data_IF_293937794677
#
_entry.id   IF_293937794677
#
_cell.length_a   1.000
_cell.length_b   1.000
_cell.length_c   1.000
_cell.angle_alpha   90.00
_cell.angle_beta   90.00
_cell.angle_gamma   90.00
#
_symmetry.space_group_name_H-M   'P 1'
#
loop_
_entity.id
_entity.type
_entity.pdbx_description
1 polymer ?
#
# COMPACT_ATOMS: atom_id res chain seq x y z
N UNK A 1 15.05 2.21 6.19
CA UNK A 1 15.73 3.30 5.78
C UNK A 1 15.09 3.14 4.21
N UNK A 2 15.41 2.71 3.25
CA UNK A 2 15.15 2.73 1.87
C UNK A 2 13.78 2.33 1.83
N UNK A 3 13.08 1.73 2.18
CA UNK A 3 11.54 1.56 2.08
C UNK A 3 10.68 2.97 2.18
N UNK A 4 11.67 3.74 3.18
CA UNK A 4 11.12 5.04 3.43
C UNK A 4 10.89 6.22 2.51
N UNK A 5 12.00 6.35 1.70
CA UNK A 5 12.51 6.75 0.65
C UNK A 5 11.66 6.44 -0.97
N UNK A 6 11.24 5.15 -0.57
CA UNK A 6 10.15 4.62 -2.36
C UNK A 6 8.73 4.70 -2.28
N UNK A 7 8.23 5.25 -0.79
CA UNK A 7 7.16 5.93 -0.51
C UNK A 7 7.00 7.13 -0.34
N UNK A 8 6.28 7.86 -1.26
CA UNK A 8 6.60 9.87 -1.43
C UNK A 8 5.61 9.67 0.10
N UNK A 9 6.81 9.64 1.12
CA UNK A 9 5.96 10.57 2.72
C UNK A 9 6.48 11.53 2.86
N UNK A 10 7.65 12.16 2.13
CA UNK A 10 8.06 13.84 2.55
C UNK A 10 8.43 14.22 1.42
N UNK A 11 7.50 13.87 0.26
CA UNK A 11 7.73 14.66 -1.58
C UNK A 11 6.92 13.93 -1.93
N UNK A 12 6.44 15.03 -3.09
CA UNK A 12 5.52 14.61 -3.79
C UNK A 12 5.62 13.64 -5.11
N UNK A 13 4.69 12.71 -5.16
CA UNK A 13 4.91 11.63 -6.07
C UNK A 13 5.07 12.33 -7.57
N UNK A 14 4.53 13.56 -8.00
CA UNK A 14 4.92 14.18 -8.94
C UNK A 14 6.32 14.78 -9.34
N UNK A 15 7.09 14.72 -8.21
CA UNK A 15 8.92 14.87 -8.56
C UNK A 15 9.01 13.95 -9.13
N UNK A 16 9.03 12.68 -8.86
CA UNK A 16 9.20 11.49 -9.90
C UNK A 16 9.49 11.51 -11.33
N UNK A 17 10.66 11.50 -11.90
CA UNK A 17 10.54 11.23 -13.09
C UNK A 17 9.97 10.06 -13.77
N UNK A 18 9.40 9.92 -15.32
CA UNK A 18 9.24 8.86 -15.78
C UNK A 18 9.97 7.95 -16.26
N UNK A 19 10.36 7.01 -16.21
CA UNK A 19 9.31 5.84 -15.97
C UNK A 19 9.13 5.31 -14.55
N UNK A 20 9.96 6.17 -13.77
CA UNK A 20 9.79 5.37 -12.21
C UNK A 20 8.68 5.45 -11.46
N UNK A 21 7.69 6.51 -12.15
CA UNK A 21 6.41 6.51 -11.56
C UNK A 21 5.40 5.71 -11.44
N UNK A 22 5.38 4.42 -12.48
CA UNK A 22 4.60 3.27 -12.32
C UNK A 22 4.98 2.23 -11.25
N UNK A 23 6.87 1.87 -11.05
CA UNK A 23 7.22 1.54 -10.26
C UNK A 23 6.95 1.70 -8.74
N UNK A 24 6.52 2.86 -8.53
CA UNK A 24 6.31 3.68 -6.89
C UNK A 24 4.65 3.70 -6.77
N UNK A 25 3.82 3.69 -7.94
CA UNK A 25 2.51 3.68 -8.26
C UNK A 25 2.28 1.73 -7.61
N UNK A 26 3.18 1.10 -7.97
CA UNK A 26 2.88 -0.57 -7.80
C UNK A 26 2.85 -0.79 -6.05
N UNK A 27 3.64 0.26 -5.08
CA UNK A 27 3.58 -0.35 -3.81
C UNK A 27 2.33 0.07 -3.04
N UNK A 28 1.56 -0.73 -2.63
CA UNK A 28 0.16 -0.38 -1.96
C UNK A 28 0.51 0.52 -0.71
N UNK A 29 2.08 0.46 -0.18
CA UNK A 29 1.68 1.70 0.84
C UNK A 29 1.65 3.52 0.46
N UNK A 30 2.19 3.56 -1.07
CA UNK A 30 2.24 4.71 -1.96
C UNK A 30 0.76 4.87 -1.93
N UNK A 31 -0.03 4.28 -2.44
CA UNK A 31 -1.24 4.66 -2.40
C UNK A 31 -2.35 4.74 -1.34
N UNK A 32 -1.63 4.34 -0.01
CA UNK A 32 -2.64 4.93 1.41
C UNK A 32 -1.90 6.04 1.75
N UNK A 33 -0.77 6.08 1.58
CA UNK A 33 -0.07 7.60 2.10
C UNK A 33 -0.38 8.88 0.73
N UNK A 34 -0.84 8.61 -0.24
CA UNK A 34 -1.11 9.64 -1.45
C UNK A 34 -2.51 9.82 -0.51
N UNK A 35 -3.61 8.81 -0.24
CA UNK A 35 -4.86 9.07 0.04
C UNK A 35 -5.15 9.64 1.20
N UNK A 36 -4.03 9.84 1.87
CA UNK A 36 -3.89 10.38 3.62
C UNK A 36 -3.25 11.57 3.21
N UNK A 37 -2.44 11.72 2.39
CA UNK A 37 -1.90 13.22 1.88
C UNK A 37 -3.31 14.03 0.99
N UNK A 38 -4.09 13.57 0.38
CA UNK A 38 -4.96 14.64 -0.50
C UNK A 38 -6.24 14.51 0.42
N UNK A 39 -6.42 14.00 1.57
CA UNK A 39 -7.12 14.45 2.60
C UNK A 39 -7.08 15.54 3.22
N UNK A 40 -5.75 15.24 3.93
CA UNK A 40 -5.18 15.99 5.03
C UNK A 40 -4.33 17.66 4.69
N UNK A 41 -3.95 16.99 3.71
CA UNK A 41 -2.56 18.61 3.00
C UNK A 41 -3.77 18.80 1.65
N UNK A 42 -4.67 18.27 1.06
CA UNK A 42 -5.06 18.85 0.08
C UNK A 42 -6.66 19.05 -0.01
N UNK A 43 -7.61 18.27 1.20
CA UNK A 43 -8.62 18.86 1.40
C UNK A 43 -9.65 18.02 0.35
N UNK A 44 -8.90 17.43 -0.59
CA UNK A 44 -10.05 16.66 -1.77
C UNK A 44 -9.69 15.09 -1.40
N UNK A 45 -10.95 14.71 -1.36
CA UNK A 45 -11.65 13.31 -1.89
C UNK A 45 -10.28 12.44 -2.49
N UNK A 46 -9.57 11.50 -2.97
CA UNK A 46 -8.96 11.29 -3.33
C UNK A 46 -9.64 10.23 -4.73
N UNK A 47 -9.23 10.38 -5.59
CA UNK A 47 -9.56 9.69 -6.89
C UNK A 47 -9.64 8.34 -6.79
N UNK A 48 -11.00 8.13 -7.42
CA UNK A 48 -11.13 6.90 -7.79
C UNK A 48 -10.31 5.39 -7.87
N UNK A 49 -9.72 5.81 -8.56
CA UNK A 49 -8.19 4.66 -8.73
C UNK A 49 -7.50 4.36 -7.89
N UNK A 50 -7.58 5.61 -7.14
CA UNK A 50 -6.62 4.99 -5.81
C UNK A 50 -6.88 4.78 -4.62
N UNK A 51 -8.24 4.60 -4.84
CA UNK A 51 -9.19 4.08 -3.61
C UNK A 51 -9.49 2.38 -4.34
N UNK A 52 -9.64 2.24 -5.38
CA UNK A 52 -10.09 0.75 -6.27
C UNK A 52 -8.80 -0.12 -5.84
N UNK A 53 -7.44 0.60 -6.33
CA UNK A 53 -5.90 0.31 -6.00
C UNK A 53 -5.65 0.30 -4.85
N UNK A 54 -6.09 0.65 -3.76
CA UNK A 54 -5.88 0.53 -2.19
C UNK A 54 -7.13 -0.94 -2.02
N UNK A 55 -7.90 -0.73 -2.43
CA UNK A 55 -9.20 -2.03 -2.34
C UNK A 55 -8.57 -3.07 -2.43
N UNK A 56 -8.16 -3.50 -3.89
CA UNK A 56 -7.71 -4.63 -4.30
C UNK A 56 -6.44 -4.95 -3.87
N UNK A 57 -5.26 -4.21 -3.19
CA UNK A 57 -3.71 -4.98 -2.65
C UNK A 57 -4.34 -4.80 -1.36
N UNK A 58 -4.98 -4.56 -0.29
CA UNK A 58 -5.18 -5.09 0.40
C UNK A 58 -6.69 -6.31 0.74
N UNK A 59 -7.23 -6.74 0.19
CA UNK A 59 -7.97 -7.90 -0.47
C UNK A 59 -6.83 -8.98 -0.77
N UNK A 60 -5.69 -8.84 -1.88
CA UNK A 60 -4.61 -9.39 -2.12
C UNK A 60 -3.82 -9.92 -0.68
N UNK A 61 -3.41 -9.06 0.38
CA UNK A 61 -2.62 -9.31 1.06
C UNK A 61 -3.80 -10.03 1.95
N UNK A 62 -4.63 -9.32 2.26
CA UNK A 62 -5.83 -10.71 3.87
C UNK A 62 -5.70 -12.26 2.95
N UNK A 63 -5.93 -12.36 1.94
CA UNK A 63 -6.14 -13.49 1.02
C UNK A 63 -4.70 -14.08 1.12
N UNK A 64 -3.87 -13.68 0.62
CA UNK A 64 -2.30 -13.90 1.30
C UNK A 64 -2.53 -13.99 2.58
N UNK A 65 -2.44 -13.39 3.08
CA UNK A 65 -2.11 -14.02 4.71
C UNK A 65 -3.27 -15.05 5.80
N UNK A 66 -4.32 -14.76 5.03
CA UNK A 66 -4.67 -15.71 5.35
C UNK A 66 -5.40 -17.22 5.04
N UNK A 67 -4.47 -17.39 3.53
CA UNK A 67 -4.08 -18.88 3.21
C UNK A 67 -2.55 -18.95 3.86
N UNK A 68 -1.46 -18.63 3.84
CA UNK A 68 -0.53 -18.75 4.80
C UNK A 68 -1.00 -19.20 6.36
N UNK A 69 -1.86 -18.45 7.08
CA UNK A 69 -2.17 -18.39 8.14
C UNK A 69 -2.81 -20.40 8.18
N UNK A 70 -3.72 -19.96 7.76
CA UNK A 70 -4.64 -21.78 7.38
C UNK A 70 -3.60 -22.62 7.27
N UNK A 71 -2.69 -22.20 6.81
CA UNK A 71 -1.84 -23.79 6.47
C UNK A 71 -0.33 -23.79 7.20
N UNK A 72 -0.91 -22.77 8.44
CA UNK A 72 0.14 -22.88 9.55
C UNK A 72 -0.53 -22.88 10.72
N UNK A 73 -1.59 -22.74 10.74
CA UNK A 73 -2.49 -23.04 12.00
C UNK A 73 -2.17 -24.53 12.91
N UNK A 74 -2.41 -25.45 12.24
CA UNK A 74 -1.92 -26.68 12.79
C UNK A 74 -0.74 -26.27 13.54
N UNK A 75 0.31 -26.15 12.94
CA UNK A 75 1.57 -25.92 14.05
C UNK A 75 1.90 -24.61 14.74
N UNK A 76 0.77 -23.46 14.95
CA UNK A 76 0.59 -22.59 15.95
C UNK A 76 0.16 -23.44 17.05
N UNK A 77 -1.08 -24.12 16.75
CA UNK A 77 -1.53 -24.33 18.12
C UNK A 77 -0.57 -25.40 19.00
N UNK A 78 0.35 -26.40 18.21
CA UNK A 78 1.39 -27.06 18.73
C UNK A 78 2.27 -26.25 19.73
N UNK A 79 2.49 -25.08 19.60
CA UNK A 79 3.41 -24.36 20.58
C UNK A 79 2.53 -23.17 21.55
N UNK A 80 1.33 -23.54 21.30
CA UNK A 80 0.24 -23.28 22.80
C UNK A 80 0.23 -23.55 23.74
#
# INVERSE_FOLDING_TARGET
>A
MVWFYLTPIIYNAAMIPEPYHRYIMLNPLTLIVEMFRSIVLDGVVPSGDLFWGALLYSLCFLLLGYFIFNKRESRLAEEL
#
